data_IF_757044815731
#
_entry.id   IF_757044815731
#
_cell.length_a   1.000
_cell.length_b   1.000
_cell.length_c   1.000
_cell.angle_alpha   90.00
_cell.angle_beta   90.00
_cell.angle_gamma   90.00
#
_symmetry.space_group_name_H-M   'P 1'
#
loop_
_entity.id
_entity.type
_entity.pdbx_description
1 polymer ?
#
# COMPACT_ATOMS: atom_id res chain seq x y z
N UNK A 1 34.14 -9.34 12.26
CA UNK A 1 34.47 -8.29 13.50
C UNK A 1 33.12 -8.92 14.51
N UNK A 2 33.21 -9.33 15.61
CA UNK A 2 32.62 -9.51 16.70
C UNK A 2 31.76 -8.42 17.02
N UNK A 3 30.22 -8.35 17.08
CA UNK A 3 29.14 -7.75 17.46
C UNK A 3 29.36 -7.23 19.19
N UNK A 4 29.53 -6.16 19.33
CA UNK A 4 29.92 -5.60 20.42
C UNK A 4 28.77 -5.26 21.08
N UNK A 5 27.59 -5.72 21.61
CA UNK A 5 26.40 -4.52 22.38
C UNK A 5 26.88 -3.75 23.27
N UNK A 6 26.36 -2.31 23.05
CA UNK A 6 26.32 -1.46 24.03
C UNK A 6 25.41 -1.78 25.50
N UNK A 7 25.38 -0.82 26.37
CA UNK A 7 24.55 -1.39 27.57
C UNK A 7 22.95 -1.41 27.25
N UNK A 8 22.59 -0.25 26.78
CA UNK A 8 21.01 -0.46 26.38
C UNK A 8 20.78 -1.32 25.24
N UNK A 9 21.64 -2.03 24.20
CA UNK A 9 21.96 -2.96 23.21
C UNK A 9 21.31 -4.30 23.95
N UNK A 10 22.41 -4.28 25.28
CA UNK A 10 22.16 -5.58 25.92
C UNK A 10 20.89 -6.40 26.46
N UNK A 11 20.38 -5.04 26.92
CA UNK A 11 18.95 -5.33 27.61
C UNK A 11 17.95 -5.80 26.68
N UNK A 12 18.00 -5.40 25.52
CA UNK A 12 17.33 -5.76 23.94
C UNK A 12 17.87 -7.29 23.73
N UNK A 13 18.63 -7.46 23.85
CA UNK A 13 19.29 -9.07 23.79
C UNK A 13 19.08 -10.03 24.93
N UNK A 14 18.31 -9.44 25.48
CA UNK A 14 17.81 -10.24 26.76
C UNK A 14 16.53 -10.42 26.94
N UNK A 15 15.44 -9.87 25.88
CA UNK A 15 14.64 -10.40 25.66
C UNK A 15 13.68 -11.61 25.38
N UNK A 16 12.99 -12.35 25.86
CA UNK A 16 12.60 -13.57 26.34
C UNK A 16 11.34 -14.16 25.92
N UNK A 17 10.19 -12.61 25.98
CA UNK A 17 9.18 -13.11 25.56
C UNK A 17 7.98 -12.01 26.21
N UNK A 18 6.84 -11.93 25.82
CA UNK A 18 5.98 -10.24 25.53
C UNK A 18 6.20 -9.42 24.91
N UNK A 19 5.99 -8.12 24.77
CA UNK A 19 6.16 -7.23 24.05
C UNK A 19 7.03 -6.39 24.88
N UNK A 20 7.41 -6.03 23.67
CA UNK A 20 9.09 -4.60 24.32
C UNK A 20 9.11 -3.64 22.84
N UNK A 21 8.85 -2.52 23.21
CA UNK A 21 9.63 -1.31 22.70
C UNK A 21 10.59 -0.79 22.56
N UNK A 22 11.48 -0.73 21.59
CA UNK A 22 12.45 -0.43 21.78
C UNK A 22 12.80 1.05 20.59
N UNK A 23 13.03 2.42 21.85
CA UNK A 23 13.28 3.82 20.99
C UNK A 23 14.85 3.39 20.42
N UNK A 24 14.82 4.50 19.66
CA UNK A 24 15.94 4.39 19.09
C UNK A 24 16.54 5.30 17.89
N UNK A 25 16.95 6.60 18.30
CA UNK A 25 17.41 7.68 16.90
C UNK A 25 18.30 6.77 15.86
N UNK A 26 18.34 7.35 14.87
CA UNK A 26 19.20 6.58 13.52
C UNK A 26 20.25 6.63 13.83
N UNK A 27 21.03 5.73 13.33
CA UNK A 27 22.53 5.32 13.39
C UNK A 27 22.53 4.49 14.91
N UNK A 28 21.49 4.58 15.57
CA UNK A 28 22.22 3.45 17.07
C UNK A 28 21.95 1.88 16.84
N UNK A 29 22.29 1.70 15.54
CA UNK A 29 22.71 0.33 15.53
C UNK A 29 21.03 -0.72 15.48
N UNK A 30 19.51 -0.16 15.35
CA UNK A 30 18.21 -0.95 15.28
C UNK A 30 18.47 -1.94 15.00
N UNK A 31 18.58 -2.07 13.39
CA UNK A 31 18.55 -3.35 12.64
C UNK A 31 20.04 -4.43 13.32
N UNK A 32 21.04 -3.87 13.60
CA UNK A 32 22.07 -4.56 13.53
C UNK A 32 21.66 -5.42 15.20
N UNK A 33 20.89 -5.25 16.17
CA UNK A 33 20.95 -5.64 17.52
C UNK A 33 19.50 -6.68 17.02
N UNK A 34 18.47 -5.96 15.97
CA UNK A 34 17.36 -7.07 16.17
C UNK A 34 17.95 -7.88 15.26
N UNK A 35 18.76 -8.01 14.73
CA UNK A 35 19.28 -9.01 13.49
C UNK A 35 19.87 -10.16 14.27
N UNK A 36 20.93 -9.59 15.11
CA UNK A 36 20.96 -10.11 16.45
C UNK A 36 20.21 -11.28 17.19
N UNK A 37 19.26 -10.64 18.34
CA UNK A 37 18.48 -11.29 18.94
C UNK A 37 17.87 -12.54 17.50
N UNK A 38 17.09 -11.63 16.82
CA UNK A 38 16.70 -13.47 15.83
C UNK A 38 17.89 -14.21 15.77
N UNK A 39 19.26 -14.48 15.48
CA UNK A 39 19.68 -15.18 15.61
C UNK A 39 19.91 -15.63 16.54
N UNK A 40 20.06 -15.25 17.71
CA UNK A 40 19.85 -15.80 19.33
C UNK A 40 19.01 -17.17 19.31
N UNK A 41 17.71 -16.47 19.33
CA UNK A 41 16.19 -16.73 19.57
C UNK A 41 16.01 -18.15 18.53
N UNK A 42 16.85 -18.08 17.33
CA UNK A 42 16.72 -19.39 15.98
C UNK A 42 17.43 -20.53 16.72
N UNK A 43 18.62 -19.86 17.34
CA UNK A 43 19.80 -20.83 17.80
C UNK A 43 19.47 -21.19 18.42
N UNK A 44 18.80 -20.55 19.47
CA UNK A 44 18.60 -21.50 21.28
C UNK A 44 17.11 -21.86 21.61
N UNK A 45 16.38 -21.33 20.76
CA UNK A 45 14.60 -21.38 21.77
C UNK A 45 13.73 -22.01 20.43
N UNK A 46 14.20 -21.74 19.21
CA UNK A 46 13.33 -21.86 18.04
C UNK A 46 13.11 -23.51 17.64
N UNK A 47 12.02 -24.03 17.91
CA UNK A 47 11.73 -25.99 17.34
C UNK A 47 11.78 -25.64 15.92
N UNK A 48 12.09 -26.56 15.13
CA UNK A 48 11.91 -26.57 13.80
C UNK A 48 10.88 -26.24 12.58
N UNK A 49 9.67 -26.18 13.27
CA UNK A 49 8.47 -25.47 12.84
C UNK A 49 8.03 -24.52 13.24
N UNK A 50 9.10 -23.40 13.84
CA UNK A 50 8.44 -22.17 14.24
C UNK A 50 9.80 -21.14 13.33
N UNK A 51 9.48 -20.02 13.41
CA UNK A 51 9.63 -18.84 11.99
C UNK A 51 9.55 -17.76 13.21
N UNK A 52 10.96 -17.28 13.42
CA UNK A 52 10.52 -15.25 13.42
C UNK A 52 9.94 -14.75 12.46
N UNK A 53 8.92 -13.74 12.26
CA UNK A 53 8.32 -13.20 11.29
C UNK A 53 8.51 -11.71 11.55
N UNK A 54 10.05 -10.86 10.92
CA UNK A 54 10.06 -9.42 10.32
C UNK A 54 9.38 -8.55 9.43
N UNK A 55 8.98 -7.93 10.19
CA UNK A 55 7.76 -7.01 9.10
C UNK A 55 8.86 -5.17 9.22
N UNK A 56 8.87 -4.97 7.94
CA UNK A 56 9.23 -3.47 7.42
C UNK A 56 8.61 -2.65 6.75
N UNK A 57 9.41 -1.58 5.86
CA UNK A 57 8.63 -0.75 4.95
C UNK A 57 9.09 -0.96 3.81
N UNK A 58 10.29 -1.09 4.03
CA UNK A 58 10.90 -1.42 2.01
C UNK A 58 11.40 -2.54 2.09
N UNK A 59 11.97 -2.54 0.84
CA UNK A 59 12.69 -3.99 0.29
C UNK A 59 14.08 -4.03 0.11
N UNK A 60 14.88 -2.55 0.53
CA UNK A 60 16.03 -2.08 0.94
C UNK A 60 16.50 -3.43 2.39
N UNK A 61 15.30 -2.85 3.37
CA UNK A 61 15.51 -3.17 4.63
C UNK A 61 15.26 -4.35 5.00
N UNK A 62 14.65 -5.12 3.91
CA UNK A 62 14.22 -6.68 3.99
C UNK A 62 15.43 -7.18 3.73
N UNK A 63 16.44 -6.89 2.69
CA UNK A 63 17.86 -7.54 2.17
C UNK A 63 18.51 -7.71 2.86
N UNK A 64 18.88 -6.15 3.71
CA UNK A 64 19.63 -5.86 4.76
C UNK A 64 19.35 -6.60 5.95
N UNK A 65 18.25 -7.08 6.60
CA UNK A 65 17.94 -7.72 7.63
C UNK A 65 18.38 -9.33 7.10
N UNK A 66 17.56 -9.63 6.07
CA UNK A 66 18.31 -11.06 5.89
C UNK A 66 20.17 -11.23 5.32
N UNK A 67 20.19 -10.39 5.24
CA UNK A 67 22.01 -10.42 5.37
C UNK A 67 22.19 -10.71 6.50
N UNK A 68 22.10 -9.51 7.30
CA UNK A 68 22.66 -9.43 8.61
C UNK A 68 22.30 -10.77 10.00
N UNK A 69 20.83 -10.82 9.32
CA UNK A 69 20.76 -12.20 10.18
C UNK A 69 21.73 -13.60 9.69
N UNK A 70 21.43 -13.32 8.49
CA UNK A 70 22.26 -14.96 7.51
C UNK A 70 23.50 -14.95 8.05
N UNK A 71 24.24 -13.53 7.87
CA UNK A 71 25.66 -13.86 8.52
C UNK A 71 26.06 -14.28 9.93
N UNK A 72 25.17 -13.51 11.02
CA UNK A 72 24.52 -14.28 12.67
C UNK A 72 24.70 -16.02 12.57
N UNK A 73 23.66 -16.11 12.04
CA UNK A 73 23.54 -18.04 11.87
C UNK A 73 24.67 -18.36 11.02
N UNK A 74 25.29 -18.18 10.19
CA UNK A 74 26.18 -19.11 9.62
C UNK A 74 27.80 -19.00 10.91
N UNK A 75 27.54 -17.53 11.43
CA UNK A 75 28.95 -17.69 12.34
C UNK A 75 28.69 -18.59 13.60
N UNK A 76 27.54 -19.18 13.91
CA UNK A 76 26.72 -20.39 14.71
C UNK A 76 26.72 -22.01 14.16
N UNK A 77 27.48 -21.67 12.80
CA UNK A 77 27.05 -23.17 12.20
C UNK A 77 25.82 -23.87 11.44
N UNK A 78 24.88 -22.52 11.94
CA UNK A 78 23.87 -22.51 11.25
C UNK A 78 23.30 -22.20 9.37
N UNK A 79 22.34 -22.94 9.04
CA UNK A 79 22.03 -22.74 7.57
C UNK A 79 21.71 -21.01 7.77
N UNK A 80 22.25 -19.55 6.67
CA UNK A 80 21.73 -18.71 6.65
C UNK A 80 20.18 -18.42 6.62
N UNK A 81 19.45 -19.16 5.90
CA UNK A 81 17.99 -18.46 6.08
C UNK A 81 17.23 -19.73 6.92
N UNK A 82 17.96 -20.45 7.69
CA UNK A 82 17.26 -21.32 9.15
C UNK A 82 16.35 -20.18 10.25
N UNK A 83 14.50 -20.48 10.25
CA UNK A 83 14.17 -19.80 11.54
C UNK A 83 13.47 -19.03 11.27
N UNK A 84 13.45 -17.60 10.07
CA UNK A 84 13.09 -16.78 9.97
C UNK A 84 11.89 -16.48 8.60
N UNK A 85 11.45 -15.29 8.67
CA UNK A 85 10.68 -14.65 7.18
C UNK A 85 11.06 -13.35 7.27
N UNK A 86 11.87 -12.75 6.19
CA UNK A 86 11.62 -10.86 6.53
C UNK A 86 10.72 -10.73 5.03
N UNK A 87 9.73 -9.85 5.32
CA UNK A 87 8.68 -9.43 4.24
C UNK A 87 8.27 -7.82 4.47
N UNK A 88 7.92 -6.94 3.53
CA UNK A 88 7.72 -5.83 3.86
C UNK A 88 6.08 -6.43 4.50
N UNK A 89 5.61 -4.86 4.89
CA UNK A 89 3.94 -4.83 5.30
C UNK A 89 3.23 -5.32 4.27
N UNK A 90 3.14 -5.03 2.85
CA UNK A 90 2.50 -5.32 1.71
C UNK A 90 2.56 -6.53 1.23
N UNK A 91 3.77 -7.31 1.44
CA UNK A 91 4.09 -8.88 0.81
C UNK A 91 3.45 -9.45 2.45
N UNK A 92 3.29 -9.38 3.02
CA UNK A 92 2.89 -9.88 4.24
C UNK A 92 1.42 -9.63 3.88
N UNK A 93 0.53 -8.73 3.70
CA UNK A 93 -0.82 -8.46 3.70
C UNK A 93 -1.47 -9.30 2.29
N UNK A 94 -0.32 -9.81 1.32
CA UNK A 94 -0.79 -10.46 -0.08
C UNK A 94 -0.32 -12.27 0.41
N UNK A 95 0.28 -12.07 1.27
CA UNK A 95 0.57 -13.60 1.83
C UNK A 95 -0.55 -13.89 2.02
N UNK A 96 -1.38 -13.00 3.06
CA UNK A 96 -2.83 -13.36 4.13
C UNK A 96 -3.63 -13.60 3.06
N UNK A 97 -4.13 -12.57 2.51
CA UNK A 97 -5.19 -12.80 1.03
C UNK A 97 -4.51 -14.11 0.45
N UNK A 98 -3.77 -14.44 0.12
CA UNK A 98 -3.35 -15.64 -1.02
C UNK A 98 -3.92 -16.67 0.04
N UNK A 99 -3.87 -16.74 1.28
CA UNK A 99 -3.76 -18.10 2.05
C UNK A 99 -5.52 -18.27 2.12
N UNK A 100 -6.35 -17.45 1.77
CA UNK A 100 -7.86 -17.59 2.04
C UNK A 100 -8.54 -16.37 1.02
N UNK A 101 -8.19 -16.80 -0.54
CA UNK A 101 -8.55 -15.73 -1.49
C UNK A 101 -10.11 -16.37 -1.79
N UNK A 102 -10.84 -16.88 -0.98
CA UNK A 102 -12.45 -17.16 -0.60
C UNK A 102 -13.23 -16.23 -0.06
N UNK A 103 -12.19 -15.95 1.16
CA UNK A 103 -13.06 -15.18 2.06
C UNK A 103 -13.04 -13.61 1.34
N UNK A 104 -12.80 -13.23 -0.24
CA UNK A 104 -12.85 -11.58 0.00
C UNK A 104 -13.66 -12.11 -2.34
N UNK A 105 -13.91 -12.76 -2.30
CA UNK A 105 -14.38 -13.36 -3.72
C UNK A 105 -13.30 -13.30 -4.96
N UNK A 106 -11.82 -13.22 -4.45
CA UNK A 106 -10.83 -12.77 -5.38
C UNK A 106 -10.47 -13.87 -5.55
N UNK A 107 -10.08 -14.19 -7.48
CA UNK A 107 -9.61 -14.99 -8.14
C UNK A 107 -8.25 -15.56 -7.57
N UNK A 108 -7.97 -16.93 -7.09
CA UNK A 108 -6.89 -17.04 -6.45
C UNK A 108 -5.04 -15.82 -7.60
N UNK A 109 -5.35 -16.03 -8.66
CA UNK A 109 -4.45 -15.75 -9.77
C UNK A 109 -4.58 -13.87 -9.66
N UNK A 110 -5.17 -13.39 -8.70
CA UNK A 110 -4.58 -12.05 -8.76
C UNK A 110 -3.47 -11.36 -8.79
N UNK A 111 -3.21 -10.30 -9.51
CA UNK A 111 -2.23 -9.26 -10.09
C UNK A 111 -2.58 -8.12 -9.19
N UNK A 112 -1.72 -7.72 -7.88
CA UNK A 112 -1.18 -6.22 -8.00
C UNK A 112 -1.51 -5.32 -9.14
N UNK A 113 -1.74 -4.31 -9.30
CA UNK A 113 -1.86 -2.88 -10.74
C UNK A 113 -0.53 -2.12 -10.30
N UNK A 114 0.31 -2.10 -11.22
CA UNK A 114 1.22 -1.35 -10.52
C UNK A 114 0.91 -0.01 -10.90
N UNK A 115 1.55 0.97 -10.00
CA UNK A 115 0.96 2.58 -9.98
C UNK A 115 1.31 3.21 -11.45
N UNK A 116 2.05 3.03 -12.45
CA UNK A 116 1.81 3.45 -13.55
C UNK A 116 0.48 3.35 -14.64
N UNK A 117 0.05 1.50 -14.08
CA UNK A 117 -1.09 1.24 -15.01
C UNK A 117 -2.50 1.89 -14.36
N UNK A 118 -2.50 1.84 -12.99
CA UNK A 118 -3.22 2.09 -11.93
C UNK A 118 -3.75 3.75 -12.91
N UNK A 119 -2.73 4.72 -12.65
CA UNK A 119 -2.61 6.08 -13.12
C UNK A 119 -3.83 6.18 -14.58
N UNK A 120 -2.55 5.51 -15.62
CA UNK A 120 -3.13 5.45 -16.56
C UNK A 120 -4.31 4.99 -16.84
N UNK A 121 -4.63 4.15 -16.38
CA UNK A 121 -6.66 3.17 -16.28
C UNK A 121 -7.77 4.52 -15.61
N UNK A 122 -7.55 5.07 -14.46
CA UNK A 122 -7.76 6.44 -13.58
C UNK A 122 -8.13 7.35 -14.95
N UNK A 123 -6.76 7.69 -15.74
CA UNK A 123 -7.10 9.04 -16.71
C UNK A 123 -7.83 8.21 -18.08
N UNK A 124 -8.19 7.54 -18.75
CA UNK A 124 -9.08 6.63 -19.30
C UNK A 124 -10.39 6.97 -18.65
N UNK A 125 -10.59 6.61 -17.56
CA UNK A 125 -11.89 6.58 -17.01
C UNK A 125 -12.68 8.12 -16.64
N UNK A 126 -11.54 8.78 -16.41
CA UNK A 126 -11.68 10.18 -16.64
C UNK A 126 -12.05 11.20 -17.87
N UNK A 127 -11.35 10.28 -18.89
CA UNK A 127 -11.79 10.62 -20.19
C UNK A 127 -12.95 10.75 -21.18
N UNK A 128 -13.17 9.56 -20.48
CA UNK A 128 -14.52 8.78 -21.11
C UNK A 128 -15.80 9.32 -20.63
N UNK A 129 -15.55 9.39 -19.17
CA UNK A 129 -16.62 10.01 -18.12
C UNK A 129 -16.73 11.91 -18.66
N UNK A 130 -15.64 12.42 -18.90
CA UNK A 130 -15.69 13.52 -19.70
C UNK A 130 -16.21 14.01 -20.67
N UNK A 131 -16.14 13.12 -21.63
CA UNK A 131 -16.58 12.68 -22.98
C UNK A 131 -18.24 13.06 -22.60
N UNK A 132 -18.79 11.94 -21.99
CA UNK A 132 -20.43 11.69 -21.44
C UNK A 132 -20.99 12.83 -20.62
N UNK A 133 -20.54 13.42 -19.95
CA UNK A 133 -21.02 14.19 -18.88
C UNK A 133 -20.42 16.02 -19.45
N UNK A 134 -20.29 16.37 -20.38
CA UNK A 134 -19.84 17.83 -21.00
C UNK A 134 -20.69 18.73 -20.47
N UNK A 135 -21.79 18.44 -20.52
CA UNK A 135 -22.35 19.84 -19.44
C UNK A 135 -22.02 20.05 -18.39
N UNK A 136 -22.25 19.22 -17.59
CA UNK A 136 -21.92 19.26 -16.17
C UNK A 136 -20.29 19.48 -15.64
N UNK A 137 -19.40 19.17 -16.57
CA UNK A 137 -17.96 20.18 -16.19
C UNK A 137 -18.19 21.43 -16.48
N UNK A 138 -18.80 21.61 -17.38
CA UNK A 138 -19.42 23.61 -17.19
C UNK A 138 -19.73 24.07 -16.43
N UNK A 139 -20.43 23.51 -15.36
CA UNK A 139 -20.95 23.96 -14.55
C UNK A 139 -19.63 23.83 -13.07
N UNK A 140 -18.66 23.37 -13.25
CA UNK A 140 -16.93 24.04 -12.59
C UNK A 140 -16.32 25.22 -12.82
N UNK A 141 -16.61 25.59 -14.41
CA UNK A 141 -16.00 26.44 -14.41
C UNK A 141 -16.78 27.85 -15.03
N UNK A 142 -16.33 28.70 -14.04
CA UNK A 142 -17.41 30.17 -13.59
C UNK A 142 -16.75 31.27 -14.65
N UNK A 143 -15.84 30.18 -15.98
CA UNK A 143 -15.50 30.91 -16.92
C UNK A 143 -16.28 31.77 -18.36
N UNK A 144 -16.75 32.90 -19.21
CA UNK A 144 -16.97 32.62 -20.10
C UNK A 144 -17.10 31.39 -21.09
N UNK A 145 -17.58 30.91 -21.90
CA UNK A 145 -18.15 29.70 -22.95
C UNK A 145 -17.30 29.86 -23.97
N UNK A 146 -16.54 31.48 -24.63
CA UNK A 146 -16.46 31.45 -25.77
C UNK A 146 -14.48 32.01 -26.22
N UNK A 147 -14.17 31.61 -25.28
CA UNK A 147 -12.55 32.77 -24.50
C UNK A 147 -11.35 30.90 -25.05
N UNK A 148 -10.79 31.58 -25.51
CA UNK A 148 -9.11 31.03 -26.12
C UNK A 148 -8.52 30.79 -24.57
N UNK A 149 -9.13 31.17 -23.87
CA UNK A 149 -8.27 30.77 -22.32
C UNK A 149 -9.12 30.05 -21.74
N UNK A 150 -10.27 29.45 -22.11
CA UNK A 150 -11.31 28.38 -21.53
C UNK A 150 -11.41 27.48 -22.22
N UNK A 151 -10.44 27.10 -23.06
CA UNK A 151 -10.50 26.04 -24.07
C UNK A 151 -8.82 24.99 -23.77
N UNK A 152 -8.08 26.33 -22.89
CA UNK A 152 -6.70 26.07 -22.76
C UNK A 152 -6.82 25.26 -20.96
N UNK A 153 -7.73 25.95 -20.40
CA UNK A 153 -8.25 26.00 -19.00
C UNK A 153 -8.94 23.93 -19.01
N UNK A 154 -9.85 24.53 -19.98
CA UNK A 154 -10.47 23.15 -20.28
C UNK A 154 -9.91 21.68 -20.33
N UNK A 155 -8.83 21.88 -21.21
CA UNK A 155 -7.99 20.86 -22.21
C UNK A 155 -7.03 20.55 -20.90
N UNK A 156 -5.98 21.89 -19.87
CA UNK A 156 -5.37 21.05 -19.07
C UNK A 156 -6.05 20.04 -17.87
N UNK A 157 -7.04 21.10 -17.57
CA UNK A 157 -8.57 20.39 -16.42
C UNK A 157 -8.09 19.14 -16.38
N UNK A 158 -8.78 18.77 -17.86
CA UNK A 158 -9.53 17.24 -18.60
C UNK A 158 -8.00 16.25 -18.28
N UNK A 159 -6.75 16.69 -18.37
CA UNK A 159 -5.77 16.32 -18.99
C UNK A 159 -4.81 15.77 -17.76
N UNK A 160 -4.72 16.48 -16.49
CA UNK A 160 -3.98 16.67 -15.86
C UNK A 160 -4.89 16.50 -14.41
N UNK A 161 -5.63 18.36 -14.07
CA UNK A 161 -6.14 18.15 -13.04
C UNK A 161 -7.40 17.46 -12.28
N UNK A 162 -8.58 16.82 -12.91
CA UNK A 162 -9.30 16.14 -12.98
C UNK A 162 -9.03 14.75 -12.99
N UNK A 163 -7.98 14.19 -13.77
CA UNK A 163 -7.93 12.62 -13.25
C UNK A 163 -6.51 12.74 -11.93
N UNK A 164 -6.09 13.81 -11.37
CA UNK A 164 -5.01 13.23 -10.25
C UNK A 164 -6.14 14.25 -8.91
N UNK A 165 -6.85 14.79 -9.28
CA UNK A 165 -8.03 14.44 -8.33
C UNK A 165 -8.83 13.15 -7.83
N UNK A 166 -9.39 12.69 -9.35
CA UNK A 166 -9.76 11.43 -9.10
C UNK A 166 -8.96 10.41 -8.34
N UNK A 167 -7.80 10.18 -8.75
CA UNK A 167 -6.65 9.33 -8.15
C UNK A 167 -6.63 9.71 -6.75
N UNK A 168 -6.97 10.71 -6.41
CA UNK A 168 -6.29 10.89 -5.43
C UNK A 168 -7.67 10.65 -3.99
N UNK A 169 -8.60 10.84 -5.07
CA UNK A 169 -10.37 10.39 -3.91
C UNK A 169 -10.61 9.08 -4.02
N UNK A 170 -9.73 8.47 -5.10
CA UNK A 170 -9.92 6.74 -5.11
C UNK A 170 -9.17 6.49 -3.72
N UNK A 171 -7.82 7.04 -3.71
CA UNK A 171 -6.64 6.37 -2.68
C UNK A 171 -8.09 6.94 -1.05
N UNK A 172 -8.21 8.09 -1.16
CA UNK A 172 -9.29 8.46 -0.05
C UNK A 172 -10.21 7.34 0.52
N UNK A 173 -10.91 6.91 -0.85
CA UNK A 173 -12.33 6.09 -0.44
C UNK A 173 -11.26 4.84 -0.49
N UNK A 174 -10.27 4.71 -0.80
CA UNK A 174 -10.15 2.87 -0.51
C UNK A 174 -9.40 2.83 1.16
N UNK A 175 -9.22 3.73 1.51
CA UNK A 175 -8.48 4.24 3.03
C UNK A 175 -9.57 4.45 4.05
N UNK A 176 -10.91 4.83 3.66
CA UNK A 176 -12.10 4.45 4.19
C UNK A 176 -12.83 3.28 4.23
N UNK A 177 -12.36 2.47 3.21
CA UNK A 177 -12.88 1.25 2.94
C UNK A 177 -14.04 1.16 2.33
N UNK A 178 -14.64 2.69 1.85
CA UNK A 178 -15.99 2.91 0.72
C UNK A 178 -15.96 2.06 -0.29
N UNK A 179 -16.57 1.43 -0.32
CA UNK A 179 -16.99 0.80 -1.92
C UNK A 179 -17.76 1.38 -3.03
N UNK A 180 -17.55 1.16 -4.21
CA UNK A 180 -17.78 2.27 -5.08
C UNK A 180 -19.04 2.94 -5.85
N UNK A 181 -20.13 1.57 -5.76
CA UNK A 181 -20.78 1.51 -5.82
C UNK A 181 -22.27 1.72 -4.95
N UNK A 182 -21.93 1.46 -3.40
CA UNK A 182 -22.53 1.81 -2.54
C UNK A 182 -22.31 3.59 -2.32
N UNK A 183 -20.67 4.30 -2.40
CA UNK A 183 -20.61 5.79 -2.36
C UNK A 183 -21.80 6.15 -3.35
N UNK A 184 -21.30 5.56 -4.84
CA UNK A 184 -22.13 6.63 -5.98
C UNK A 184 -23.06 6.83 -5.73
N UNK A 185 -23.90 5.71 -5.03
CA UNK A 185 -25.71 5.92 -4.45
C UNK A 185 -25.73 6.77 -3.57
N UNK A 186 -24.63 6.88 -3.08
CA UNK A 186 -24.71 7.67 -1.25
C UNK A 186 -24.66 9.33 -1.85
N UNK A 187 -23.46 9.59 -2.73
CA UNK A 187 -23.83 10.78 -3.12
C UNK A 187 -24.75 11.29 -3.95
N UNK A 188 -25.38 10.55 -5.37
CA UNK A 188 -25.93 10.96 -6.24
C UNK A 188 -27.24 11.22 -5.12
N UNK A 189 -28.17 10.75 -4.26
CA UNK A 189 -29.23 11.04 -3.06
C UNK A 189 -28.56 11.84 -2.45
N UNK A 190 -27.32 12.34 -2.07
CA UNK A 190 -27.31 13.31 -0.83
C UNK A 190 -27.55 14.90 -1.45
N UNK A 191 -28.42 15.45 -0.58
CA UNK A 191 -28.14 17.29 -0.94
C UNK A 191 -27.09 18.04 -0.60
N UNK A 192 -25.92 16.94 -0.39
CA UNK A 192 -24.76 18.32 0.02
C UNK A 192 -24.40 19.08 -0.98
N UNK A 193 -24.05 20.48 -1.07
CA UNK A 193 -23.58 20.87 -1.95
C UNK A 193 -22.35 20.87 -2.68
N UNK A 194 -21.29 20.07 -2.16
CA UNK A 194 -20.34 19.28 -2.63
C UNK A 194 -20.75 17.84 -3.30
N UNK A 195 -21.89 17.59 -3.24
CA UNK A 195 -22.30 15.89 -4.24
C UNK A 195 -21.77 16.68 -5.50
N UNK A 196 -21.94 17.82 -6.26
CA UNK A 196 -21.57 18.10 -7.17
C UNK A 196 -19.97 17.59 -7.68
N UNK A 197 -18.96 17.81 -7.06
CA UNK A 197 -17.84 17.53 -6.92
C UNK A 197 -17.19 16.15 -6.46
N UNK A 198 -18.18 15.42 -5.64
CA UNK A 198 -17.84 13.94 -4.88
C UNK A 198 -18.13 13.18 -6.36
N UNK A 199 -19.75 13.43 -6.86
CA UNK A 199 -20.31 12.46 -8.15
C UNK A 199 -19.51 12.04 -8.96
N UNK A 200 -18.54 12.57 -10.04
CA UNK A 200 -17.85 12.21 -10.84
C UNK A 200 -17.06 11.51 -10.26
N UNK A 201 -16.55 11.47 -8.86
CA UNK A 201 -14.63 10.80 -8.38
C UNK A 201 -15.77 9.59 -7.63
N UNK A 202 -16.86 9.72 -7.12
CA UNK A 202 -17.27 8.02 -6.85
C UNK A 202 -18.08 7.26 -7.74
N UNK A 203 -18.41 7.78 -8.98
CA UNK A 203 -18.97 7.22 -10.34
C UNK A 203 -17.74 6.59 -10.99
N UNK A 204 -16.46 7.37 -11.51
CA UNK A 204 -15.59 6.74 -11.71
C UNK A 204 -14.50 5.77 -10.89
N UNK A 205 -15.01 5.87 -9.56
CA UNK A 205 -14.24 4.76 -8.67
C UNK A 205 -15.13 3.45 -8.82
N UNK A 206 -16.81 3.48 -9.04
CA UNK A 206 -17.41 2.54 -8.84
C UNK A 206 -17.39 1.76 -10.68
N UNK A 207 -16.44 2.48 -11.25
CA UNK A 207 -16.29 1.85 -12.57
C UNK A 207 -15.07 1.14 -12.76
N UNK A 208 -14.15 2.14 -11.73
CA UNK A 208 -12.87 1.89 -12.23
C UNK A 208 -12.50 0.22 -10.64
N UNK A 209 -13.28 -0.12 -10.03
CA UNK A 209 -13.68 -1.35 -9.15
C UNK A 209 -13.84 -2.47 -9.75
N UNK A 210 -15.03 -1.96 -10.81
CA UNK A 210 -15.34 -2.95 -11.65
C UNK A 210 -14.61 -3.37 -12.39
N UNK A 211 -13.88 -2.81 -13.18
CA UNK A 211 -12.73 -2.86 -14.32
C UNK A 211 -11.70 -4.05 -13.80
N UNK A 212 -10.77 -3.53 -12.30
CA UNK A 212 -10.17 -3.69 -11.45
C UNK A 212 -10.32 -5.53 -11.46
N UNK A 213 -11.67 -5.73 -10.75
CA UNK A 213 -12.46 -6.96 -10.62
C UNK A 213 -12.13 -7.87 -11.80
N UNK A 214 -13.12 -7.28 -12.92
CA UNK A 214 -12.68 -8.29 -14.07
C UNK A 214 -12.01 -8.57 -14.84
N UNK A 215 -10.54 -7.50 -14.93
CA UNK A 215 -8.77 -8.13 -14.67
C UNK A 215 -8.45 -9.08 -13.86
N UNK A 216 -9.15 -9.00 -12.92
CA UNK A 216 -8.26 -10.07 -11.41
C UNK A 216 -7.03 -9.21 -10.99
N UNK A 217 -7.19 -8.09 -10.91
CA UNK A 217 -6.10 -7.15 -10.47
C UNK A 217 -6.74 -6.21 -8.52
N UNK A 218 -5.54 -6.23 -8.03
CA UNK A 218 -6.21 -5.43 -6.57
C UNK A 218 -5.02 -4.14 -6.78
N UNK A 219 -5.46 -3.46 -5.94
CA UNK A 219 -5.00 -1.99 -5.97
C UNK A 219 -5.26 -1.95 -4.15
N UNK A 220 -4.12 -1.44 -3.90
CA UNK A 220 -4.19 -0.82 -2.31
C UNK A 220 -4.64 0.31 -2.05
#
# INVERSE_FOLDING_TARGET
MDFKPRPGQKEVLEYRGGQLAVPAVPGAGKTTVLAHLAAELIASELNNNQKILIVTYMNSAVANFRKRIGDFLARKGLPRSRGYSVKTLHSLALGIIKEKPEARLINQDFELIEAGRRYRWIKDLCRKWAGENGEMLQQFFNLEKNSYQFDKYLKKWKEDDFPAYVASMISYFKLKLLEGEELKNMVKYSNLKSANILYPAAEIFAEYEFRMAQAGLLDF
#
